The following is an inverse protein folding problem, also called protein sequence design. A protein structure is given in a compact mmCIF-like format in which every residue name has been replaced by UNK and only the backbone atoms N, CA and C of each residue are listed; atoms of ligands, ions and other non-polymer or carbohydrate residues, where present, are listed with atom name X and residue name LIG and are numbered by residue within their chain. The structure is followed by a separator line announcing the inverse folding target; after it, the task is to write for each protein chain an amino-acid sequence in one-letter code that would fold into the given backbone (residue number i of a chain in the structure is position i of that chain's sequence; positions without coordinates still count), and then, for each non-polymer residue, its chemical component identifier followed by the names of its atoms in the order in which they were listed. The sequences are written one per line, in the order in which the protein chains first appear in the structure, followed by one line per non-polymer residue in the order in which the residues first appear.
data_IF_613395387259
#
_entry.id   IF_613395387259
#
_cell.length_a   1.000
_cell.length_b   1.000
_cell.length_c   1.000
_cell.angle_alpha   90.00
_cell.angle_beta   90.00
_cell.angle_gamma   90.00
#
_symmetry.space_group_name_H-M   'P 1'
#
loop_
_entity.id
_entity.type
_entity.pdbx_description
1 polymer ?
#
# COMPACT_ATOMS: atom_id res chain seq x y z
N UNK A 1 -3.85 -25.16 -1.14
CA UNK A 1 -5.13 -24.13 -1.56
C UNK A 1 -4.11 -23.12 -2.31
N UNK A 2 -4.28 -23.37 -3.79
CA UNK A 2 -3.84 -22.32 -4.35
C UNK A 2 -4.72 -20.97 -4.95
N UNK A 3 -4.07 -20.08 -5.34
CA UNK A 3 -5.19 -19.02 -5.83
C UNK A 3 -5.55 -18.93 -7.23
N UNK A 4 -6.23 -18.27 -7.76
CA UNK A 4 -6.38 -18.67 -9.30
C UNK A 4 -5.64 -17.80 -9.95
N UNK A 5 -5.19 -18.08 -11.41
CA UNK A 5 -3.93 -17.88 -12.26
C UNK A 5 -4.07 -16.23 -12.15
N UNK A 6 -4.84 -15.64 -12.81
CA UNK A 6 -5.00 -14.44 -12.75
C UNK A 6 -5.14 -13.35 -11.77
N UNK A 7 -5.47 -13.81 -10.77
CA UNK A 7 -5.13 -13.39 -9.21
C UNK A 7 -3.69 -13.50 -8.75
N UNK A 8 -2.68 -15.04 -9.08
CA UNK A 8 -1.23 -14.41 -8.68
C UNK A 8 -0.91 -13.26 -9.97
N UNK A 9 -1.11 -13.77 -11.12
CA UNK A 9 -0.77 -12.68 -12.44
C UNK A 9 -0.68 -10.92 -12.17
N UNK A 10 -1.78 -10.81 -11.25
CA UNK A 10 -2.33 -9.37 -10.68
C UNK A 10 -1.29 -8.71 -10.02
N UNK A 11 -1.02 -9.92 -8.69
CA UNK A 11 -0.11 -9.23 -7.74
C UNK A 11 1.40 -9.69 -7.95
N UNK A 12 1.91 -10.29 -8.92
CA UNK A 12 2.97 -10.23 -9.43
C UNK A 12 3.40 -8.68 -10.31
N UNK A 13 2.41 -8.38 -10.86
CA UNK A 13 2.19 -7.04 -11.13
C UNK A 13 2.27 -5.93 -10.58
N UNK A 14 1.16 -5.88 -9.89
CA UNK A 14 1.27 -4.83 -8.64
C UNK A 14 2.95 -4.78 -7.68
N UNK A 15 3.53 -5.95 -7.76
CA UNK A 15 4.63 -5.81 -6.73
C UNK A 15 5.88 -5.41 -7.57
N UNK A 16 6.11 -5.47 -8.65
CA UNK A 16 6.80 -5.18 -9.96
C UNK A 16 6.86 -3.89 -9.85
N UNK A 17 5.16 -3.27 -10.15
CA UNK A 17 4.99 -1.85 -10.41
C UNK A 17 5.45 -0.95 -9.01
N UNK A 18 5.32 -1.39 -7.96
CA UNK A 18 5.62 -0.88 -6.79
C UNK A 18 7.15 -0.62 -7.11
N UNK A 19 7.75 -1.68 -7.27
CA UNK A 19 9.22 -1.21 -7.26
C UNK A 19 10.21 -0.63 -8.41
N UNK A 20 9.52 -0.67 -9.37
CA UNK A 20 9.48 -0.06 -10.61
C UNK A 20 9.58 1.76 -10.69
N UNK A 21 8.53 2.06 -9.50
CA UNK A 21 8.37 3.16 -9.07
C UNK A 21 8.91 3.86 -8.13
N UNK A 22 9.89 2.72 -7.67
CA UNK A 22 10.97 3.36 -6.05
C UNK A 22 10.21 3.39 -5.13
N UNK A 23 9.01 2.54 -4.80
CA UNK A 23 8.18 2.73 -3.46
C UNK A 23 8.54 1.42 -2.90
N UNK A 24 9.17 0.41 -3.05
CA UNK A 24 9.83 -0.43 -2.66
C UNK A 24 11.21 -0.76 -3.33
N UNK A 25 11.88 -1.44 -2.41
CA UNK A 25 13.65 -1.62 -2.76
C UNK A 25 13.62 -3.72 -2.68
N UNK A 26 14.51 -4.10 -1.92
CA UNK A 26 14.82 -5.51 -1.56
C UNK A 26 13.89 -5.69 -0.69
N UNK A 27 12.79 -4.91 -0.06
CA UNK A 27 12.07 -5.58 1.01
C UNK A 27 10.73 -4.96 0.60
N UNK A 28 9.57 -5.11 1.02
CA UNK A 28 8.06 -4.90 0.84
C UNK A 28 6.97 -6.10 0.27
N UNK A 29 5.74 -5.89 0.48
CA UNK A 29 5.09 -6.91 0.01
C UNK A 29 3.49 -6.53 -0.02
N UNK A 30 2.90 -6.83 -1.15
CA UNK A 30 1.75 -6.66 -1.18
C UNK A 30 0.93 -7.96 -1.45
N UNK A 31 -0.50 -7.65 -0.71
CA UNK A 31 -1.63 -8.72 -0.63
C UNK A 31 -2.83 -8.65 -1.25
N UNK A 32 -3.87 -9.41 -1.81
CA UNK A 32 -5.05 -9.72 -2.10
C UNK A 32 -5.99 -10.97 -1.73
N UNK A 33 -6.93 -10.39 -0.94
CA UNK A 33 -8.02 -11.18 0.27
C UNK A 33 -8.57 -11.96 -1.22
N UNK A 34 -8.50 -13.46 -1.21
CA UNK A 34 -8.90 -14.65 -1.69
C UNK A 34 -10.64 -14.71 -0.93
N UNK A 35 -10.75 -15.02 0.01
CA UNK A 35 -11.71 -14.85 0.50
C UNK A 35 -12.16 -14.26 2.29
N UNK A 36 -13.40 -15.28 3.14
CA UNK A 36 -12.79 -14.68 4.74
C UNK A 36 -12.13 -14.81 5.52
N UNK A 37 -11.47 -16.07 4.97
CA UNK A 37 -10.18 -17.01 5.57
C UNK A 37 -9.31 -16.49 4.61
N UNK A 38 -8.77 -16.66 4.09
CA UNK A 38 -7.79 -16.39 2.74
C UNK A 38 -7.15 -15.10 2.40
N UNK A 39 -6.04 -14.75 2.12
CA UNK A 39 -5.71 -13.91 1.25
C UNK A 39 -4.45 -14.64 0.46
N UNK A 40 -3.73 -14.04 -0.60
CA UNK A 40 -2.35 -14.39 -1.00
C UNK A 40 -1.82 -13.40 -1.24
N UNK A 41 -0.30 -13.29 -0.46
CA UNK A 41 0.57 -12.51 -0.77
C UNK A 41 1.79 -12.64 -1.74
N UNK A 42 2.65 -11.47 -2.28
CA UNK A 42 3.35 -11.57 -3.31
C UNK A 42 4.77 -12.33 -2.36
N UNK A 43 5.50 -13.42 -3.15
CA UNK A 43 6.64 -14.13 -2.81
C UNK A 43 7.74 -13.00 -1.79
N UNK A 44 8.21 -13.76 -0.89
CA UNK A 44 9.01 -13.35 0.11
C UNK A 44 10.85 -12.86 -0.58
N UNK A 45 10.66 -12.11 -1.65
CA UNK A 45 11.91 -11.64 -2.27
C UNK A 45 11.74 -10.42 -2.58
N UNK A 46 12.73 -9.74 -3.17
CA UNK A 46 12.76 -8.02 -3.70
C UNK A 46 11.16 -8.10 -4.41
N UNK A 47 10.65 -6.89 -4.45
CA UNK A 47 9.49 -7.34 -5.07
C UNK A 47 9.25 -6.79 -6.97
N UNK A 48 10.75 -6.31 -7.19
CA UNK A 48 10.63 -5.79 -8.64
C UNK A 48 11.77 -7.26 -9.60
N UNK A 49 12.15 -8.45 -8.53
CA UNK A 49 12.62 -9.78 -9.05
C UNK A 49 12.06 -10.05 -9.06
N UNK A 50 10.51 -10.27 -8.34
CA UNK A 50 9.66 -11.30 -9.03
C UNK A 50 9.28 -12.16 -10.46
N UNK A 51 9.55 -13.44 -10.16
CA UNK A 51 9.29 -13.80 -11.84
C UNK A 51 8.08 -13.68 -12.63
N UNK A 52 7.50 -13.61 -13.92
CA UNK A 52 6.78 -14.54 -14.32
C UNK A 52 6.09 -15.75 -13.51
N UNK A 53 4.87 -16.10 -13.51
CA UNK A 53 4.89 -17.28 -13.24
C UNK A 53 5.69 -17.87 -11.32
N UNK A 54 5.74 -17.12 -10.63
CA UNK A 54 6.59 -16.94 -9.44
C UNK A 54 5.23 -17.21 -8.64
N UNK A 55 5.40 -17.92 -7.83
CA UNK A 55 3.94 -18.33 -6.91
C UNK A 55 4.11 -17.13 -5.52
N UNK A 56 2.96 -16.54 -5.29
CA UNK A 56 2.69 -16.22 -3.98
C UNK A 56 2.25 -16.91 -3.00
N UNK A 57 2.09 -16.98 -1.94
CA UNK A 57 1.81 -17.76 -0.98
C UNK A 57 0.30 -17.06 -0.59
N UNK A 58 -0.81 -18.44 -0.37
CA UNK A 58 -2.05 -18.38 0.77
C UNK A 58 -1.78 -18.58 2.31
N UNK A 59 -1.88 -17.38 2.69
CA UNK A 59 -2.49 -16.65 4.38
C UNK A 59 -3.46 -16.99 4.59
N UNK A 60 -3.41 -17.17 6.12
CA UNK A 60 -5.05 -17.41 6.51
C UNK A 60 -4.79 -16.13 7.33
N UNK A 61 -6.31 -15.90 7.11
CA UNK A 61 -6.46 -14.34 7.91
C UNK A 61 -6.07 -14.11 8.98
N UNK A 62 -6.36 -15.58 9.79
CA UNK A 62 -6.11 -15.54 11.48
C UNK A 62 -5.51 -17.08 11.70
N UNK A 63 -4.30 -17.24 12.58
CA UNK A 63 -3.46 -18.41 13.10
C UNK A 63 -2.17 -18.42 12.43
N UNK A 64 -0.83 -19.19 12.83
CA UNK A 64 0.04 -18.82 12.23
C UNK A 64 0.25 -18.66 10.69
N UNK A 65 1.56 -17.58 10.40
CA UNK A 65 2.07 -17.66 8.83
C UNK A 65 2.13 -19.04 8.66
N UNK A 66 2.47 -19.25 7.56
CA UNK A 66 3.20 -20.50 6.39
C UNK A 66 4.44 -20.30 6.50
N UNK A 67 5.38 -21.12 6.18
CA UNK A 67 6.58 -21.30 6.14
C UNK A 67 7.27 -20.24 5.14
N UNK A 68 8.41 -19.36 5.24
CA UNK A 68 8.99 -18.82 4.62
C UNK A 68 7.94 -17.38 4.25
N UNK A 69 6.80 -17.08 4.79
CA UNK A 69 6.52 -16.22 4.91
C UNK A 69 6.80 -15.25 5.78
N UNK A 70 7.57 -13.62 5.27
CA UNK A 70 7.54 -12.67 6.04
C UNK A 70 6.51 -11.86 7.45
N UNK A 71 7.43 -12.39 8.69
CA UNK A 71 6.41 -11.88 10.19
C UNK A 71 5.90 -10.21 9.91
N UNK A 72 6.04 -9.55 9.02
CA UNK A 72 5.47 -8.36 8.78
C UNK A 72 4.27 -8.67 8.01
N UNK A 73 3.73 -9.79 7.29
CA UNK A 73 2.39 -9.86 6.80
C UNK A 73 0.91 -10.31 8.13
N UNK A 74 1.76 -10.01 9.36
CA UNK A 74 0.91 -9.91 10.39
C UNK A 74 -0.07 -8.78 9.70
N UNK A 75 0.43 -7.24 9.90
CA UNK A 75 -0.14 -6.02 9.45
C UNK A 75 -1.52 -6.55 8.61
N UNK A 76 -1.33 -7.05 7.81
CA UNK A 76 -2.08 -7.78 6.32
C UNK A 76 -3.23 -8.52 7.52
N UNK A 77 -3.11 -9.86 7.81
CA UNK A 77 -3.79 -10.14 8.83
C UNK A 77 -4.90 -9.60 9.66
N UNK A 78 -4.09 -8.51 10.53
CA UNK A 78 -4.75 -7.97 11.40
C UNK A 78 -5.99 -6.89 10.35
N UNK A 79 -5.26 -6.36 9.40
CA UNK A 79 -6.27 -5.72 8.59
C UNK A 79 -7.57 -6.33 7.85
N UNK A 80 -7.01 -7.76 7.26
CA UNK A 80 -8.49 -8.39 6.70
C UNK A 80 -9.15 -8.99 7.81
N UNK A 81 -8.82 -8.96 9.38
CA UNK A 81 -9.35 -9.40 10.28
C UNK A 81 -10.41 -8.37 10.76
N UNK A 82 -10.11 -7.39 10.60
CA UNK A 82 -11.02 -6.30 11.25
C UNK A 82 -11.98 -4.90 10.36
N UNK A 83 -11.18 -5.49 8.66
CA UNK A 83 -11.86 -4.78 7.94
C UNK A 83 -12.30 -5.55 6.56
N UNK A 84 -12.94 -6.13 6.37
CA UNK A 84 -14.06 -6.81 5.55
C UNK A 84 -13.95 -6.00 4.48
N UNK A 85 -14.62 -5.45 4.58
CA UNK A 85 -14.50 -4.60 2.96
C UNK A 85 -12.93 -3.85 2.44
N UNK A 86 -11.92 -4.34 3.06
CA UNK A 86 -10.57 -4.51 2.58
C UNK A 86 -10.01 -5.67 1.65
N UNK A 87 -9.83 -5.27 0.21
CA UNK A 87 -9.32 -6.20 -0.38
C UNK A 87 -7.90 -6.56 -0.52
N UNK A 88 -7.05 -5.39 -0.58
CA UNK A 88 -5.62 -5.25 -0.69
C UNK A 88 -4.56 -4.58 -0.21
N UNK A 89 -3.77 -5.12 0.29
CA UNK A 89 -2.82 -4.49 1.24
C UNK A 89 -1.73 -3.67 0.67
N UNK A 90 -0.74 -3.26 0.70
CA UNK A 90 0.50 -2.64 0.17
C UNK A 90 1.65 -2.76 1.83
N UNK A 91 2.91 -3.01 2.11
CA UNK A 91 3.32 -2.64 2.95
C UNK A 91 4.68 -2.48 1.95
N UNK A 92 5.02 -1.18 1.92
CA UNK A 92 6.31 -0.43 1.11
C UNK A 92 7.20 0.55 1.89
N UNK A 93 8.43 1.16 1.30
CA UNK A 93 9.27 1.53 1.60
C UNK A 93 9.57 3.31 0.98
N UNK A 94 8.28 3.90 0.34
CA UNK A 94 8.63 5.24 -0.01
C UNK A 94 9.29 6.22 0.63
N UNK A 95 10.60 6.59 -0.32
CA UNK A 95 11.85 7.45 0.35
C UNK A 95 11.34 8.81 1.18
N UNK A 96 10.14 9.24 0.57
CA UNK A 96 9.40 10.40 1.09
C UNK A 96 8.83 10.23 1.87
N UNK A 97 7.92 9.35 1.96
CA UNK A 97 7.29 9.17 3.15
C UNK A 97 7.91 8.95 4.62
N UNK A 98 9.13 7.81 4.17
CA UNK A 98 10.43 7.40 4.93
C UNK A 98 11.00 8.59 5.90
N UNK A 99 11.43 9.52 4.99
CA UNK A 99 11.92 11.04 5.60
C UNK A 99 10.81 11.76 6.24
N UNK A 100 10.09 12.09 5.86
CA UNK A 100 8.74 12.58 6.86
C UNK A 100 8.03 12.22 8.01
N UNK A 101 8.18 10.54 7.95
CA UNK A 101 7.83 10.01 9.07
C UNK A 101 9.43 10.13 10.29
N UNK A 102 10.33 10.37 9.87
CA UNK A 102 11.28 10.83 10.92
C UNK A 102 11.46 11.89 11.56
N UNK A 103 10.62 12.62 11.00
CA UNK A 103 10.23 14.25 11.80
C UNK A 103 8.76 14.08 12.48
N UNK A 104 8.52 12.69 12.59
CA UNK A 104 6.98 12.60 13.28
C UNK A 104 5.89 13.16 12.51
N UNK A 105 5.49 12.99 10.98
CA UNK A 105 4.58 13.69 10.31
C UNK A 105 4.12 12.89 9.37
N UNK A 106 3.23 13.31 9.22
CA UNK A 106 2.68 12.39 7.89
C UNK A 106 2.24 13.70 6.36
N UNK A 107 1.63 13.76 5.66
CA UNK A 107 1.00 14.51 4.38
C UNK A 107 0.01 14.96 4.69
N UNK A 108 0.31 16.69 4.60
CA UNK A 108 -0.84 17.02 4.73
C UNK A 108 -2.12 16.83 3.60
N UNK A 109 -3.19 17.03 3.34
CA UNK A 109 -4.28 17.38 2.79
C UNK A 109 -4.28 18.49 1.92
N UNK A 110 -3.03 18.47 1.06
CA UNK A 110 -2.88 20.20 0.20
C UNK A 110 -3.04 20.02 -1.04
N UNK A 111 -3.28 18.68 -1.71
CA UNK A 111 -3.62 18.84 -3.17
C UNK A 111 -4.20 17.46 -3.48
N UNK A 112 -5.04 17.42 -4.84
CA UNK A 112 -5.61 16.47 -5.51
C UNK A 112 -5.66 14.92 -5.38
N UNK A 113 -4.24 14.60 -5.08
CA UNK A 113 -4.18 13.25 -4.38
C UNK A 113 -3.68 12.87 -3.37
N UNK A 114 -3.60 14.15 -2.29
CA UNK A 114 -3.57 13.74 -1.02
C UNK A 114 -4.67 13.75 -0.19
N UNK A 115 -6.42 13.98 -1.19
CA UNK A 115 -7.32 14.23 -0.93
C UNK A 115 -7.93 12.16 -0.56
N UNK A 116 -7.40 11.49 -0.90
CA UNK A 116 -7.73 10.20 -0.88
C UNK A 116 -7.56 9.71 0.68
N UNK A 117 -6.77 10.05 1.41
CA UNK A 117 -6.25 9.92 2.80
C UNK A 117 -7.23 10.50 3.75
N UNK A 118 -8.14 10.94 3.32
CA UNK A 118 -9.20 11.85 4.77
C UNK A 118 -8.54 13.09 5.40
N UNK A 119 -7.88 13.00 6.69
CA UNK A 119 -7.61 13.60 7.21
C UNK A 119 -6.03 13.89 7.03
N UNK A 120 -5.26 12.82 6.25
CA UNK A 120 -3.89 12.50 6.25
C UNK A 120 -3.81 11.20 7.02
N UNK A 121 -2.60 10.50 6.10
CA UNK A 121 -2.26 9.06 7.29
C UNK A 121 -2.14 9.13 7.94
N UNK A 122 -2.73 7.88 9.32
CA UNK A 122 -2.11 8.27 10.09
C UNK A 122 -0.50 7.67 10.55
N UNK A 123 -0.22 7.88 12.04
CA UNK A 123 1.27 8.14 12.39
C UNK A 123 1.67 6.97 13.54
N UNK A 124 2.36 5.85 13.34
CA UNK A 124 3.09 5.26 14.34
C UNK A 124 4.62 5.45 14.99
N UNK A 125 4.59 5.74 15.86
CA UNK A 125 5.63 6.50 16.47
C UNK A 125 7.06 5.52 16.97
N UNK A 126 6.99 4.14 16.16
CA UNK A 126 7.94 3.36 16.58
C UNK A 126 8.49 2.55 15.44
N UNK A 127 9.87 2.75 14.98
CA UNK A 127 10.93 2.36 13.63
C UNK A 127 10.87 0.74 14.18
N UNK A 128 10.43 -0.04 14.70
CA UNK A 128 10.94 -1.34 15.17
C UNK A 128 9.96 -2.29 14.17
N UNK A 129 10.81 -3.16 13.35
CA UNK A 129 10.06 -4.34 12.72
C UNK A 129 8.80 -5.06 13.57
N UNK A 130 7.61 -4.58 12.27
CA UNK A 130 6.35 -5.21 13.01
C UNK A 130 6.32 -7.04 12.71
N UNK A 131 6.53 -7.51 14.15
CA UNK A 131 7.05 -9.38 13.82
C UNK A 131 5.89 -10.59 14.30
N UNK A 132 5.28 -9.24 15.95
CA UNK A 132 4.52 -10.03 16.42
C UNK A 132 3.31 -9.77 16.57
N UNK A 133 2.37 -10.48 16.78
CA UNK A 133 0.71 -10.48 17.04
C UNK A 133 0.57 -8.83 17.98
N UNK A 134 0.82 -8.60 18.92
CA UNK A 134 0.46 -7.39 19.90
C UNK A 134 1.05 -6.39 18.96
N UNK A 135 2.16 -6.29 18.45
CA UNK A 135 2.69 -5.30 17.80
C UNK A 135 2.05 -4.76 16.46
N UNK A 136 1.41 -5.64 15.80
CA UNK A 136 1.03 -6.04 14.50
C UNK A 136 -0.64 -5.31 14.85
N UNK A 137 -1.04 -6.07 16.03
CA UNK A 137 -2.93 -4.99 16.45
C UNK A 137 -2.89 -3.60 17.02
N UNK A 138 -1.34 -3.39 17.79
CA UNK A 138 -1.27 -2.00 17.85
C UNK A 138 -0.96 -0.90 16.95
N UNK A 139 -0.66 -1.80 15.68
CA UNK A 139 -0.43 -0.65 14.76
C UNK A 139 -2.01 -0.40 13.82
N UNK A 140 -2.63 -1.45 13.85
CA UNK A 140 -3.72 -1.23 13.06
C UNK A 140 -4.92 -0.74 13.52
N UNK A 141 -4.81 -0.78 15.25
CA UNK A 141 -5.41 0.13 16.11
C UNK A 141 -4.73 1.81 16.01
N UNK A 142 -3.75 2.05 15.91
CA UNK A 142 -3.40 3.11 15.79
C UNK A 142 -3.66 3.84 14.06
N UNK A 143 -3.44 2.90 13.11
CA UNK A 143 -4.79 3.04 11.87
C UNK A 143 -6.24 3.30 11.85
N UNK A 144 -6.83 3.33 12.71
CA UNK A 144 -7.73 3.38 13.18
C UNK A 144 -8.89 3.38 11.88
N UNK A 145 -9.89 4.14 11.67
CA UNK A 145 -10.43 4.25 10.22
C UNK A 145 -9.91 5.06 9.32
N UNK A 146 -8.48 5.34 8.99
CA UNK A 146 -7.83 5.79 7.49
C UNK A 146 -7.19 4.61 6.72
N UNK A 147 -7.15 4.89 5.84
CA UNK A 147 -6.59 3.74 4.80
C UNK A 147 -5.40 3.67 5.03
N UNK A 148 -4.42 4.57 5.51
CA UNK A 148 -2.76 4.18 5.30
C UNK A 148 -2.49 4.46 6.64
N UNK A 149 -1.32 4.20 6.74
CA UNK A 149 -0.43 4.20 8.51
C UNK A 149 0.79 4.45 8.32
N UNK A 150 2.19 5.78 8.19
CA UNK A 150 3.22 5.58 8.17
C UNK A 150 3.51 5.27 9.02
N UNK A 151 4.38 4.30 9.96
CA UNK A 151 5.54 3.91 10.95
C UNK A 151 6.90 4.46 10.53
N UNK A 152 7.05 5.18 11.60
CA UNK A 152 8.25 5.96 11.53
C UNK A 152 9.30 5.62 11.41
N UNK A 153 10.24 5.63 10.20
CA UNK A 153 11.72 5.50 9.93
C UNK A 153 11.48 4.20 9.51
N UNK A 154 10.37 2.72 9.55
CA UNK A 154 9.68 1.90 8.95
C UNK A 154 9.25 1.47 7.73
N UNK A 155 8.33 2.36 7.48
CA UNK A 155 7.57 1.89 6.18
C UNK A 155 6.25 3.00 5.95
N UNK A 156 5.51 2.24 4.91
CA UNK A 156 4.15 2.63 5.30
C UNK A 156 3.36 1.53 4.84
N UNK A 157 2.02 1.68 5.56
CA UNK A 157 0.70 0.41 5.06
C UNK A 157 -0.42 0.94 4.34
N UNK A 158 -0.94 0.45 3.18
CA UNK A 158 -1.88 1.34 2.50
C UNK A 158 -2.55 -0.05 2.42
N UNK A 159 -3.87 0.12 2.42
CA UNK A 159 -5.27 -0.55 2.56
C UNK A 159 -6.00 -0.20 1.46
N UNK A 160 -6.92 -0.71 0.72
CA UNK A 160 -7.82 -0.22 -0.07
C UNK A 160 -8.60 -1.50 -0.60
N UNK A 161 -9.95 -1.31 -1.42
CA UNK A 161 -10.99 -2.14 -1.98
C UNK A 161 -10.32 -2.78 -3.64
N UNK A 162 -9.35 -2.96 -3.89
CA UNK A 162 -8.59 -3.40 -4.84
C UNK A 162 -7.62 -3.46 -4.92
N UNK A 163 -6.50 -4.25 -5.54
CA UNK A 163 -4.92 -4.64 -5.55
C UNK A 163 -4.83 -3.22 -6.37
N UNK A 164 -4.94 -2.73 -7.46
CA UNK A 164 -4.85 -1.49 -8.58
C UNK A 164 -5.10 -0.52 -8.15
N UNK A 165 -6.04 -0.18 -7.02
CA UNK A 165 -6.00 0.81 -6.00
C UNK A 165 -5.18 1.43 -4.59
N UNK A 166 -5.17 0.23 -4.07
CA UNK A 166 -3.74 0.01 -2.83
C UNK A 166 -2.20 0.54 -3.55
N UNK A 167 -2.06 -0.05 -4.89
CA UNK A 167 -0.77 0.09 -5.55
C UNK A 167 -0.52 2.13 -5.71
N UNK A 168 -2.19 2.08 -6.41
CA UNK A 168 -1.91 4.07 -6.98
C UNK A 168 -2.36 4.81 -5.63
N UNK A 169 -2.96 4.37 -4.58
CA UNK A 169 -2.69 5.30 -3.21
C UNK A 169 -1.61 5.43 -2.91
N UNK A 170 -1.05 4.20 -3.01
CA UNK A 170 0.74 4.12 -2.25
C UNK A 170 1.92 5.37 -2.91
N UNK A 171 1.36 5.32 -4.24
CA UNK A 171 1.99 6.36 -4.96
C UNK A 171 1.44 7.90 -4.94
N UNK A 172 0.07 7.97 -4.68
CA UNK A 172 -0.42 9.39 -4.22
C UNK A 172 0.30 10.24 -3.37
N UNK A 173 0.17 8.87 -1.82
CA UNK A 173 1.17 9.15 -0.91
C UNK A 173 2.26 9.60 -0.31
N UNK A 174 2.97 9.00 -1.61
CA UNK A 174 4.23 9.45 -1.65
C UNK A 174 4.66 10.87 -2.13
N UNK A 175 3.47 11.33 -3.66
CA UNK A 175 3.05 12.55 -4.38
C UNK A 175 2.88 13.30 -2.89
N UNK A 176 2.37 12.98 -1.98
CA UNK A 176 1.43 13.91 -1.15
C UNK A 176 2.74 14.48 -0.50
N UNK A 177 3.31 13.24 0.27
CA UNK A 177 4.74 13.60 1.08
C UNK A 177 5.98 14.56 0.22
N UNK A 178 5.78 14.47 -0.99
CA UNK A 178 6.62 15.22 -1.93
C UNK A 178 6.24 16.99 -1.92
N UNK A 179 5.01 16.71 -1.79
CA UNK A 179 4.53 18.26 -1.32
C UNK A 179 4.30 18.75 0.02
N UNK A 180 4.18 17.95 0.77
CA UNK A 180 4.59 18.48 2.34
C UNK A 180 5.95 19.07 2.33
N UNK A 181 7.13 17.99 1.94
CA UNK A 181 8.71 18.28 2.10
C UNK A 181 8.48 19.46 1.39
N UNK A 182 8.47 19.74 0.40
CA UNK A 182 8.67 21.11 -0.38
C UNK A 182 7.75 22.81 0.31
N UNK A 183 6.58 22.44 1.00
CA UNK A 183 5.84 23.52 1.37
C UNK A 183 7.05 23.19 2.95
N UNK A 184 7.28 22.31 3.45
CA UNK A 184 8.41 22.43 4.67
C UNK A 184 9.38 22.73 4.55
N UNK A 185 10.56 22.88 3.28
CA UNK A 185 11.45 23.11 2.70
C UNK A 185 11.61 24.79 2.07
N UNK A 186 10.44 25.54 1.92
CA UNK A 186 10.23 26.48 1.46
C UNK A 186 9.74 27.31 2.56
N UNK A 187 9.41 26.50 4.06
CA UNK A 187 9.03 27.76 5.26
C UNK A 187 8.04 28.24 5.11
N UNK A 188 6.56 27.58 4.12
CA UNK A 188 5.55 27.87 3.72
C UNK A 188 4.69 27.18 4.24
N UNK A 189 4.73 26.33 5.51
CA UNK A 189 3.80 25.46 6.19
C UNK A 189 2.23 26.42 7.07
N UNK A 190 3.01 27.24 7.37
CA UNK A 190 1.67 28.45 8.12
C UNK A 190 0.84 29.02 7.10
N UNK A 191 0.95 29.30 5.91
CA UNK A 191 0.69 29.91 4.44
C UNK A 191 0.25 28.49 3.85
N UNK A 192 0.68 27.84 3.45
CA UNK A 192 -0.03 26.78 2.46
C UNK A 192 -1.47 25.91 2.82
N UNK A 193 -2.43 26.17 2.24
CA UNK A 193 -3.73 25.93 2.36
C UNK A 193 -3.71 24.13 2.40
N UNK A 194 -4.61 23.69 3.78
CA UNK A 194 -4.67 22.03 3.17
C UNK A 194 -6.69 22.53 3.08
N UNK A 195 -6.66 21.56 2.26
CA UNK A 195 -8.40 20.94 1.78
C UNK A 195 -9.12 20.79 3.19
N UNK A 196 -10.66 21.22 3.36
CA UNK A 196 -10.99 20.90 4.23
C UNK A 196 -12.15 19.59 4.10
N UNK A 197 -13.02 19.15 4.98
CA UNK A 197 -13.61 18.35 5.20
C UNK A 197 -14.27 17.61 3.29
N UNK A 198 -14.95 19.00 2.83
CA UNK A 198 -15.94 19.50 2.07
C UNK A 198 -14.95 18.95 0.88
N UNK A 199 -14.27 20.01 0.73
CA UNK A 199 -13.33 19.62 -0.32
C UNK A 199 -12.68 18.53 -0.64
N UNK A 200 -12.02 17.67 0.68
CA UNK A 200 -11.22 16.73 0.11
C UNK A 200 -12.67 15.31 -0.21
N UNK A 201 -13.82 15.59 0.19
CA UNK A 201 -14.72 14.46 0.03
C UNK A 201 -15.44 14.81 -1.67
N UNK A 202 -15.23 16.29 -2.18
CA UNK A 202 -15.48 16.47 -3.87
C UNK A 202 -14.21 15.83 -4.48
N UNK A 203 -13.30 16.18 -3.77
CA UNK A 203 -11.83 15.88 -4.93
C UNK A 203 -11.60 14.29 -4.84
N UNK A 204 -11.73 13.50 -4.07
CA UNK A 204 -11.48 12.31 -4.16
C UNK A 204 -12.63 11.22 -4.43
N UNK A 205 -12.67 11.77 -6.12
CA UNK A 205 -13.82 10.91 -7.04
C UNK A 205 -12.99 9.74 -7.84
N UNK A 206 -13.88 9.10 -7.67
CA UNK A 206 -13.27 7.62 -8.93
C UNK A 206 -14.04 8.15 -10.08
N UNK A 207 -14.46 9.34 -10.59
CA UNK A 207 -15.09 9.53 -11.95
C UNK A 207 -13.55 9.81 -13.08
N UNK A 208 -13.82 9.23 -13.72
CA UNK A 208 -13.45 9.48 -14.84
C UNK A 208 -11.69 8.77 -15.16
N UNK A 209 -11.46 7.61 -14.51
CA UNK A 209 -10.70 6.33 -14.73
C UNK A 209 -9.55 6.69 -14.12
N UNK A 210 -9.64 7.16 -12.57
CA UNK A 210 -8.27 8.04 -12.14
C UNK A 210 -7.39 6.93 -11.59
N UNK A 211 -8.17 6.00 -11.22
CA UNK A 211 -7.30 4.77 -10.60
C UNK A 211 -6.84 3.92 -12.13
N UNK A 212 -7.86 3.91 -13.04
CA UNK A 212 -7.36 3.08 -14.05
C UNK A 212 -6.19 3.68 -14.69
N UNK A 213 -6.30 4.77 -15.31
CA UNK A 213 -4.52 5.30 -15.66
C UNK A 213 -3.69 5.56 -15.19
N UNK A 214 -3.65 5.85 -13.88
CA UNK A 214 -2.58 5.74 -13.10
C UNK A 214 -2.23 4.51 -13.34
N UNK A 215 -3.01 3.55 -13.10
CA UNK A 215 -2.60 1.74 -12.89
C UNK A 215 -2.05 1.46 -13.87
N UNK A 216 -2.92 1.65 -14.79
CA UNK A 216 -2.02 1.75 -16.27
C UNK A 216 -0.71 2.49 -16.37
N UNK A 217 -0.57 3.70 -16.03
CA UNK A 217 0.79 4.22 -16.62
C UNK A 217 2.28 3.55 -15.15
N UNK A 218 1.32 3.00 -14.13
CA UNK A 218 2.17 2.40 -13.08
C UNK A 218 2.59 0.80 -13.41
N UNK A 219 1.59 0.04 -14.27
CA UNK A 219 1.72 -1.05 -14.85
C UNK A 219 2.96 -1.31 -16.41
N UNK A 220 2.38 -0.28 -17.03
CA UNK A 220 3.23 -0.38 -18.42
C UNK A 220 4.62 -0.91 -17.99
N UNK A 221 5.20 -1.40 -19.22
CA UNK A 221 6.35 -2.15 -19.48
C UNK A 221 6.16 -3.70 -18.79
N UNK A 222 5.31 -4.21 -18.13
CA UNK A 222 5.57 -5.35 -17.06
C UNK A 222 5.51 -6.20 -17.74
N UNK A 223 6.11 -7.41 -18.48
CA UNK A 223 5.88 -8.98 -18.75
C UNK A 223 4.94 -9.88 -18.78
N UNK A 224 3.53 -9.19 -18.03
CA UNK A 224 2.82 -10.27 -17.96
C UNK A 224 1.26 -9.32 -18.10
N UNK A 225 1.61 -7.80 -18.41
CA UNK A 225 0.32 -7.12 -18.66
C UNK A 225 -0.62 -7.43 -20.03
N UNK A 226 -0.16 -7.82 -20.58
CA UNK A 226 -0.48 -8.32 -22.36
C UNK A 226 -0.23 -9.66 -22.07
N UNK A 227 -0.32 -10.54 -21.13
CA UNK A 227 -0.78 -12.00 -21.36
C UNK A 227 -1.76 -12.83 -21.48
N UNK A 228 -1.99 -12.87 -22.83
CA UNK A 228 -3.22 -13.78 -23.73
C UNK A 228 -2.72 -15.11 -23.26
N UNK A 229 -3.55 -15.58 -22.16
CA UNK A 229 -3.26 -16.97 -21.88
C UNK A 229 -3.93 -17.84 -23.33
N UNK A 230 -2.61 -18.39 -23.39
CA UNK A 230 -2.71 -19.03 -24.89
C UNK A 230 -4.00 -20.37 -24.47
N UNK A 231 -4.54 -19.87 -25.33
CA UNK A 231 -6.12 -20.87 -25.30
C UNK A 231 -5.74 -22.55 -25.24
N UNK A 232 -6.11 -23.60 -24.30
CA UNK A 232 -5.63 -24.49 -24.72
C UNK A 232 -6.47 -25.68 -26.15
#
# INVERSE_FOLDING_TARGET
MNAAPAVQRELRIAARALARHGLAHAYGHCSVRLDEGNFLVCASRPMGLIGPGEPGTVVPVTGALPAGVLGEVRLHQQIYQRHAHVHAVTRTMPPLLMALGTARRTPRTRHGMGAYFGAGAALWDDPQLVRDDERAAAVIDAMGSANAIVMRGNGVLVASDSLAKAVVLTWYLEDAARIELAVLAAGLQDESVVLDAAERERRATDAGGIFERMWEYLSAGDPEINFQEAQP
#
